data_IF_487707459058
#
_entry.id   IF_487707459058
#
_cell.length_a   1.000
_cell.length_b   1.000
_cell.length_c   1.000
_cell.angle_alpha   90.00
_cell.angle_beta   90.00
_cell.angle_gamma   90.00
#
_symmetry.space_group_name_H-M   'P 1'
#
loop_
_entity.id
_entity.type
_entity.pdbx_description
1 polymer ?
#
# COMPACT_ATOMS: atom_id res chain seq x y z
N UNK A 1 15.41 67.40 46.60
CA UNK A 1 16.74 67.45 46.43
C UNK A 1 17.33 66.90 44.94
N UNK A 2 17.28 67.36 43.89
CA UNK A 2 18.82 67.79 43.52
C UNK A 2 20.06 67.12 43.57
N UNK A 3 20.60 66.83 42.46
CA UNK A 3 21.16 67.84 41.49
C UNK A 3 21.05 66.71 40.30
N UNK A 4 21.23 66.97 39.32
CA UNK A 4 22.06 67.70 38.20
C UNK A 4 23.72 67.58 38.01
N UNK A 5 24.30 66.81 36.93
CA UNK A 5 24.65 67.66 35.63
C UNK A 5 25.33 66.33 34.97
N UNK A 6 25.37 66.45 33.56
CA UNK A 6 25.62 66.97 32.36
C UNK A 6 27.44 66.53 31.72
N UNK A 7 27.30 66.37 30.54
CA UNK A 7 28.12 66.90 29.33
C UNK A 7 29.46 65.47 29.47
N UNK A 8 29.68 65.23 28.50
CA UNK A 8 29.81 65.63 26.40
C UNK A 8 30.27 64.60 25.85
N UNK A 9 30.23 65.15 24.45
CA UNK A 9 29.86 64.34 23.41
C UNK A 9 31.23 63.87 22.73
N UNK A 10 32.05 62.70 22.47
CA UNK A 10 32.48 62.91 20.76
C UNK A 10 31.39 61.73 19.86
N UNK A 11 31.55 62.11 18.85
CA UNK A 11 31.25 61.52 17.22
C UNK A 11 32.31 60.54 16.88
N UNK A 12 31.93 59.13 16.77
CA UNK A 12 32.80 59.16 15.81
C UNK A 12 31.59 57.34 14.85
N UNK A 13 31.57 58.39 13.61
CA UNK A 13 31.42 57.56 12.36
C UNK A 13 31.69 56.40 12.68
N UNK A 14 31.65 55.04 12.23
CA UNK A 14 31.89 53.82 11.33
C UNK A 14 30.74 52.94 11.18
N UNK A 15 30.07 53.63 9.66
CA UNK A 15 29.08 52.49 8.84
C UNK A 15 29.79 51.04 8.61
N UNK A 16 29.64 50.26 9.39
CA UNK A 16 29.46 48.87 8.96
C UNK A 16 28.41 48.35 8.32
N UNK A 17 28.20 48.20 6.95
CA UNK A 17 27.13 47.89 6.56
C UNK A 17 27.41 46.13 6.22
N UNK A 18 26.09 45.59 7.62
CA UNK A 18 26.25 43.67 7.39
C UNK A 18 25.32 44.12 6.36
N UNK A 19 25.70 43.36 5.47
CA UNK A 19 25.10 42.81 4.19
C UNK A 19 25.05 41.19 4.39
N UNK A 20 24.02 41.30 4.95
CA UNK A 20 23.32 39.29 4.97
C UNK A 20 23.11 39.03 3.68
N UNK A 21 24.16 37.94 3.52
CA UNK A 21 24.11 37.23 2.03
C UNK A 21 22.96 36.54 2.63
N UNK A 22 21.31 36.19 2.00
CA UNK A 22 20.57 35.09 2.05
C UNK A 22 21.61 34.34 1.12
N UNK A 23 22.58 33.43 1.93
CA UNK A 23 22.51 32.22 1.35
C UNK A 23 21.35 31.14 0.82
N UNK A 24 20.74 31.90 -0.22
CA UNK A 24 19.65 30.58 -0.99
C UNK A 24 20.90 29.72 -1.60
N UNK A 25 21.04 28.54 -0.66
CA UNK A 25 21.32 27.17 -1.68
C UNK A 25 20.53 26.68 -2.67
N UNK A 26 20.96 27.27 -3.73
CA UNK A 26 19.98 27.01 -5.09
C UNK A 26 20.73 25.08 -5.52
N UNK A 27 19.65 24.26 -5.00
CA UNK A 27 19.99 22.81 -4.83
C UNK A 27 19.97 22.53 -6.34
N UNK A 28 21.37 22.06 -7.17
CA UNK A 28 21.60 21.19 -8.07
C UNK A 28 20.84 20.45 -8.42
N UNK A 29 19.69 21.06 -9.48
CA UNK A 29 18.81 20.53 -10.28
C UNK A 29 19.65 19.05 -10.92
N UNK A 30 20.17 17.93 -10.53
CA UNK A 30 20.38 16.61 -11.06
C UNK A 30 19.32 15.57 -12.24
N UNK A 31 19.78 15.92 -13.18
CA UNK A 31 19.36 14.66 -14.44
C UNK A 31 19.30 13.49 -14.80
N UNK A 32 18.96 12.33 -14.12
CA UNK A 32 19.23 11.26 -14.04
C UNK A 32 18.56 10.66 -14.90
N UNK A 33 19.36 10.05 -16.38
CA UNK A 33 18.66 8.83 -17.29
C UNK A 33 19.38 7.53 -16.84
N UNK A 34 17.84 6.93 -17.65
CA UNK A 34 17.87 5.15 -16.91
C UNK A 34 17.88 4.87 -18.82
N UNK A 35 19.22 4.04 -18.97
CA UNK A 35 19.13 3.28 -20.27
C UNK A 35 18.87 3.93 -21.38
N UNK A 36 19.22 5.34 -21.17
CA UNK A 36 18.73 6.24 -22.36
C UNK A 36 17.20 5.89 -22.59
N UNK A 37 16.44 5.76 -21.88
CA UNK A 37 15.02 5.00 -22.28
C UNK A 37 14.53 6.40 -21.95
N UNK A 38 14.72 6.86 -20.20
CA UNK A 38 13.48 7.23 -19.24
C UNK A 38 14.71 8.56 -18.62
N UNK A 39 13.96 9.64 -18.25
CA UNK A 39 14.94 10.24 -17.17
C UNK A 39 13.73 11.04 -16.21
N UNK A 40 14.47 11.33 -14.86
CA UNK A 40 13.84 12.19 -14.20
C UNK A 40 14.80 13.44 -13.83
N UNK A 41 13.57 14.33 -13.18
CA UNK A 41 15.21 15.28 -12.04
C UNK A 41 15.00 14.94 -10.83
N UNK A 42 16.12 15.51 -9.91
CA UNK A 42 15.92 14.94 -8.71
C UNK A 42 15.02 15.87 -7.77
N UNK A 43 14.48 16.88 -8.48
CA UNK A 43 13.47 17.87 -7.83
C UNK A 43 11.95 17.67 -8.09
N UNK A 44 11.80 16.79 -8.95
CA UNK A 44 10.93 15.77 -9.34
C UNK A 44 10.08 14.96 -8.58
N UNK A 45 10.57 15.12 -7.15
CA UNK A 45 9.63 14.15 -6.29
C UNK A 45 8.22 14.14 -5.85
N UNK A 46 7.74 13.27 -5.96
CA UNK A 46 5.99 12.84 -5.97
C UNK A 46 5.78 12.23 -4.82
N UNK A 47 6.82 11.36 -4.03
CA UNK A 47 6.61 11.13 -2.76
C UNK A 47 7.96 10.35 -2.23
N UNK A 48 7.58 9.36 -1.47
CA UNK A 48 8.22 8.61 -0.55
C UNK A 48 7.84 8.30 1.27
N UNK A 49 8.40 6.72 1.15
CA UNK A 49 7.56 6.08 2.25
C UNK A 49 8.93 4.64 2.97
N UNK A 50 9.09 4.10 3.77
CA UNK A 50 9.59 3.21 4.18
C UNK A 50 10.19 2.63 3.25
N UNK A 51 9.60 2.01 2.24
CA UNK A 51 9.94 1.10 0.78
C UNK A 51 11.08 1.85 -0.12
N UNK A 52 11.20 3.43 -0.42
CA UNK A 52 12.40 3.98 -1.50
C UNK A 52 11.03 5.74 -1.70
N UNK A 53 11.79 6.06 -2.91
CA UNK A 53 11.14 7.72 -3.35
C UNK A 53 10.45 7.44 -4.59
N UNK A 54 9.79 8.22 -4.93
CA UNK A 54 9.25 8.16 -6.03
C UNK A 54 9.17 9.55 -6.84
N UNK A 55 9.73 9.65 -8.46
CA UNK A 55 9.66 10.36 -9.24
C UNK A 55 8.67 10.75 -10.17
N UNK A 56 8.52 11.80 -10.91
CA UNK A 56 8.20 11.97 -12.21
C UNK A 56 9.34 11.84 -12.99
N UNK A 57 8.54 11.24 -13.88
CA UNK A 57 9.87 11.05 -14.91
C UNK A 57 9.12 11.01 -16.39
N UNK A 58 9.83 11.11 -17.82
CA UNK A 58 9.68 10.87 -19.06
C UNK A 58 10.03 10.08 -19.78
N UNK A 59 9.49 9.46 -20.47
CA UNK A 59 9.72 8.44 -21.33
C UNK A 59 10.62 9.41 -23.01
N UNK A 60 11.93 9.74 -22.68
CA UNK A 60 12.65 10.05 -23.91
C UNK A 60 12.52 9.84 -25.30
N UNK A 61 11.83 8.91 -25.76
CA UNK A 61 11.29 8.42 -26.99
C UNK A 61 9.51 9.07 -27.21
N UNK A 62 8.93 8.68 -26.49
CA UNK A 62 7.22 8.71 -26.52
C UNK A 62 6.80 10.10 -25.70
N UNK A 63 7.82 10.77 -25.21
CA UNK A 63 7.51 12.15 -24.35
C UNK A 63 6.53 11.45 -23.23
N UNK A 64 5.85 10.68 -22.84
CA UNK A 64 5.00 10.12 -22.19
C UNK A 64 5.21 10.31 -20.46
N UNK A 65 4.62 11.04 -19.44
CA UNK A 65 5.32 10.89 -18.20
C UNK A 65 4.82 9.89 -17.71
N UNK A 66 6.15 9.37 -16.61
CA UNK A 66 6.12 8.14 -16.25
C UNK A 66 6.58 8.63 -14.45
N UNK A 67 6.38 6.79 -13.85
CA UNK A 67 6.19 6.71 -12.15
C UNK A 67 7.81 6.09 -12.10
N UNK A 68 8.49 6.63 -11.64
CA UNK A 68 9.87 5.92 -11.64
C UNK A 68 10.09 5.83 -9.71
N UNK A 69 10.27 4.65 -9.18
CA UNK A 69 10.48 4.20 -8.25
C UNK A 69 11.92 4.00 -7.67
N UNK A 70 12.28 4.36 -6.83
CA UNK A 70 13.66 3.99 -6.19
C UNK A 70 13.78 3.55 -4.79
N UNK A 71 14.60 1.68 -4.93
CA UNK A 71 14.81 1.31 -3.99
C UNK A 71 15.72 1.26 -3.84
N UNK A 72 16.64 1.74 -2.05
CA UNK A 72 18.18 0.97 -2.49
C UNK A 72 18.58 -0.25 -2.14
N UNK A 73 19.39 -0.94 -3.07
CA UNK A 73 19.84 -2.76 -2.99
C UNK A 73 20.42 -3.13 -1.24
N UNK A 74 20.73 -1.85 -0.98
CA UNK A 74 21.18 -2.04 0.34
C UNK A 74 20.55 -2.09 1.63
N UNK A 75 18.79 -2.27 1.54
CA UNK A 75 18.00 -2.27 2.48
C UNK A 75 17.50 -3.54 3.07
N UNK A 76 17.52 -3.85 4.01
CA UNK A 76 17.43 -5.41 4.58
C UNK A 76 16.28 -6.56 3.93
N UNK A 77 15.29 -5.81 3.80
CA UNK A 77 14.25 -6.33 2.75
C UNK A 77 13.88 -5.54 1.46
N UNK A 78 14.41 -6.07 0.34
CA UNK A 78 14.28 -5.58 -0.63
C UNK A 78 12.88 -5.21 -0.93
N UNK A 79 11.75 -4.40 -1.32
CA UNK A 79 10.46 -4.83 -1.88
C UNK A 79 10.24 -4.64 -3.16
N UNK A 80 11.15 -3.81 -4.31
CA UNK A 80 10.33 -3.52 -5.05
C UNK A 80 10.51 -4.78 -6.25
N UNK A 81 11.36 -5.57 -6.30
CA UNK A 81 11.07 -7.21 -7.11
C UNK A 81 9.98 -7.57 -6.80
N UNK A 82 9.61 -8.03 -5.82
CA UNK A 82 8.86 -8.60 -5.47
C UNK A 82 7.01 -7.89 -5.97
N UNK A 83 7.24 -6.36 -5.75
CA UNK A 83 6.04 -5.09 -6.52
C UNK A 83 5.87 -5.74 -7.32
N UNK A 84 6.99 -5.83 -8.04
CA UNK A 84 7.25 -5.63 -10.19
C UNK A 84 7.00 -7.02 -10.51
N UNK A 85 6.76 -8.03 -9.80
CA UNK A 85 6.72 -9.67 -10.47
C UNK A 85 4.81 -9.51 -10.06
N UNK A 86 4.33 -8.86 -8.87
CA UNK A 86 2.79 -8.86 -9.03
C UNK A 86 2.27 -7.98 -9.57
N UNK A 87 3.05 -7.14 -10.08
CA UNK A 87 2.87 -5.60 -10.77
C UNK A 87 2.36 -6.72 -12.50
N UNK A 88 3.39 -7.39 -12.92
CA UNK A 88 3.58 -7.74 -13.88
C UNK A 88 2.83 -8.83 -13.86
N UNK A 89 1.81 -9.68 -13.13
CA UNK A 89 1.14 -11.05 -13.20
C UNK A 89 -0.21 -10.02 -13.34
N UNK A 90 -0.38 -8.93 -12.75
CA UNK A 90 -2.01 -8.18 -12.86
C UNK A 90 -1.83 -7.21 -14.31
N UNK A 91 -0.90 -7.18 -15.04
CA UNK A 91 -0.44 -6.08 -15.83
C UNK A 91 -1.83 -6.07 -16.92
N UNK A 92 -2.35 -7.09 -17.28
CA UNK A 92 -3.64 -6.84 -18.19
C UNK A 92 -5.06 -6.25 -17.66
N UNK A 93 -4.87 -6.39 -16.08
CA UNK A 93 -6.20 -6.00 -15.66
C UNK A 93 -6.27 -4.41 -15.38
N UNK A 94 -7.61 -4.05 -15.10
CA UNK A 94 -8.00 -2.60 -15.06
C UNK A 94 -7.95 -2.09 -13.52
N UNK A 95 -7.29 -0.95 -13.31
CA UNK A 95 -6.59 -0.83 -12.33
C UNK A 95 -5.72 -1.11 -11.24
N UNK A 96 -5.00 -1.84 -12.45
CA UNK A 96 -3.26 -1.87 -11.52
C UNK A 96 -2.69 -1.20 -12.83
N UNK A 97 -1.01 -0.66 -12.08
CA UNK A 97 -0.30 -0.21 -13.02
C UNK A 97 0.58 -0.65 -13.34
N UNK A 98 0.71 -0.04 -15.01
CA UNK A 98 1.66 -0.77 -15.64
C UNK A 98 3.19 -0.47 -15.31
N UNK A 99 4.38 -1.61 -15.36
CA UNK A 99 5.23 -1.92 -15.19
C UNK A 99 5.96 -1.61 -16.94
N UNK A 100 6.95 -0.89 -17.15
CA UNK A 100 7.54 -0.57 -18.15
C UNK A 100 9.08 -1.18 -18.03
N UNK A 101 9.45 -1.13 -17.38
CA UNK A 101 11.03 -1.39 -17.24
C UNK A 101 11.30 -1.70 -15.36
N UNK A 102 11.98 -2.71 -15.17
CA UNK A 102 12.84 -2.76 -13.56
C UNK A 102 14.37 -2.72 -14.21
N UNK A 103 15.15 -2.51 -13.65
CA UNK A 103 16.46 -2.38 -13.59
C UNK A 103 17.26 -1.82 -12.71
N UNK A 104 18.55 -2.53 -12.31
CA UNK A 104 19.22 -2.06 -11.80
C UNK A 104 20.10 -0.79 -12.01
N UNK A 105 20.44 0.22 -11.24
CA UNK A 105 21.45 1.20 -11.58
C UNK A 105 22.26 1.77 -10.45
N UNK A 106 23.59 1.55 -10.16
CA UNK A 106 24.57 1.59 -8.84
C UNK A 106 24.20 1.08 -7.76
N UNK A 107 23.94 1.33 -6.76
CA UNK A 107 23.33 1.14 -5.56
C UNK A 107 21.84 0.93 -5.42
N UNK A 108 20.81 1.05 -6.47
CA UNK A 108 19.79 1.22 -6.35
C UNK A 108 19.03 0.40 -7.51
N UNK A 109 17.29 0.09 -7.21
CA UNK A 109 16.82 -0.62 -8.17
C UNK A 109 15.60 0.53 -8.67
N UNK A 110 15.47 0.03 -9.66
CA UNK A 110 14.90 1.31 -10.46
C UNK A 110 13.67 0.41 -11.55
N UNK A 111 12.48 0.91 -10.65
CA UNK A 111 10.63 0.80 -11.51
C UNK A 111 10.25 1.86 -12.26
N UNK A 112 10.42 1.77 -13.32
CA UNK A 112 9.55 2.40 -14.33
C UNK A 112 8.10 2.07 -14.43
N UNK A 113 7.01 3.15 -14.42
CA UNK A 113 6.15 2.48 -14.37
C UNK A 113 4.77 3.92 -14.45
N UNK A 114 3.59 3.22 -14.45
CA UNK A 114 3.00 4.13 -15.13
C UNK A 114 2.33 5.30 -14.11
N UNK A 115 2.38 6.60 -14.55
CA UNK A 115 1.78 7.41 -13.81
C UNK A 115 0.82 7.80 -13.28
N UNK A 116 0.13 7.91 -12.36
CA UNK A 116 -1.67 8.09 -11.49
C UNK A 116 -1.45 9.01 -11.00
N UNK A 117 -2.59 9.84 -11.09
CA UNK A 117 -3.23 10.71 -9.81
C UNK A 117 -2.78 10.66 -8.53
N UNK A 118 -3.97 11.51 -7.94
CA UNK A 118 -3.51 11.75 -6.07
C UNK A 118 -4.59 10.39 -5.83
N UNK A 119 -3.93 9.87 -4.67
CA UNK A 119 -4.84 8.95 -4.04
C UNK A 119 -5.65 9.43 -2.98
N UNK A 120 -6.80 8.52 -2.85
CA UNK A 120 -7.65 8.92 -2.43
C UNK A 120 -8.08 9.40 -1.11
N UNK A 121 -6.99 9.03 0.05
CA UNK A 121 -6.61 10.00 1.28
C UNK A 121 -6.64 11.45 1.15
N UNK A 122 -5.73 12.00 0.00
CA UNK A 122 -5.04 13.09 -0.57
C UNK A 122 -6.51 14.05 -0.94
N UNK A 123 -7.18 13.19 -1.60
CA UNK A 123 -8.57 13.59 -1.86
C UNK A 123 -10.07 13.59 -1.15
N UNK A 124 -9.78 13.14 -0.32
CA UNK A 124 -10.70 13.10 1.41
C UNK A 124 -10.30 14.49 1.81
N UNK A 125 -8.90 14.35 2.13
CA UNK A 125 -8.50 15.81 2.85
C UNK A 125 -9.03 16.92 1.96
N UNK A 126 -8.75 17.17 1.25
CA UNK A 126 -9.31 18.02 0.10
C UNK A 126 -10.42 18.57 0.14
N UNK A 127 -11.41 17.10 0.15
CA UNK A 127 -13.15 17.16 -0.16
C UNK A 127 -13.86 18.17 1.33
N UNK A 128 -15.07 18.58 1.16
CA UNK A 128 -15.58 19.32 2.11
C UNK A 128 -15.39 18.33 3.61
N UNK A 129 -15.57 19.09 4.81
CA UNK A 129 -15.59 18.15 5.86
C UNK A 129 -14.60 16.69 5.98
N UNK A 130 -13.77 16.42 5.17
CA UNK A 130 -13.26 15.27 5.01
C UNK A 130 -13.84 14.37 4.86
N UNK A 131 -14.83 14.36 4.21
CA UNK A 131 -15.41 13.31 4.08
C UNK A 131 -16.30 12.89 2.14
N UNK A 132 -16.33 12.19 1.93
CA UNK A 132 -17.00 11.37 0.48
C UNK A 132 -18.82 11.87 0.89
N UNK A 133 -19.29 11.68 0.05
CA UNK A 133 -20.66 11.68 -0.36
C UNK A 133 -21.18 10.31 -0.80
N UNK A 134 -22.27 9.76 0.18
CA UNK A 134 -22.71 8.18 -0.02
C UNK A 134 -22.74 7.82 -1.65
N UNK A 135 -23.04 8.83 -2.79
CA UNK A 135 -22.52 8.64 -4.17
C UNK A 135 -20.87 7.73 -4.68
N UNK A 136 -20.27 8.85 -4.01
CA UNK A 136 -18.53 8.68 -4.23
C UNK A 136 -18.07 7.35 -3.66
N UNK A 137 -18.72 7.43 -2.38
CA UNK A 137 -18.21 5.78 -1.63
C UNK A 137 -18.65 4.78 -2.44
N UNK A 138 -20.00 4.60 -2.68
CA UNK A 138 -20.43 3.11 -3.56
C UNK A 138 -19.76 3.14 -4.31
N UNK A 139 -19.59 4.77 -5.28
CA UNK A 139 -18.97 3.94 -6.67
C UNK A 139 -17.16 3.46 -6.39
N UNK A 140 -16.76 3.99 -5.32
CA UNK A 140 -15.14 3.91 -4.66
C UNK A 140 -15.38 2.25 -4.36
N UNK A 141 -16.28 2.11 -3.70
CA UNK A 141 -16.36 0.41 -2.93
C UNK A 141 -16.73 -0.37 -4.19
N UNK A 142 -16.92 -0.33 -5.18
CA UNK A 142 -17.57 -0.93 -6.66
C UNK A 142 -16.08 -1.23 -6.98
N UNK A 143 -15.34 -0.14 -7.13
CA UNK A 143 -14.19 -0.06 -7.82
C UNK A 143 -13.43 -1.05 -7.14
N UNK A 144 -13.31 -0.81 -6.00
CA UNK A 144 -11.88 -1.01 -5.18
C UNK A 144 -12.28 -2.22 -4.36
N UNK A 145 -13.73 -3.29 -4.66
CA UNK A 145 -13.88 -4.24 -4.23
C UNK A 145 -13.60 -5.42 -5.71
N UNK A 146 -13.86 -4.95 -7.03
CA UNK A 146 -13.42 -5.42 -8.11
C UNK A 146 -12.14 -5.42 -7.78
N UNK A 147 -11.46 -4.61 -7.91
CA UNK A 147 -9.52 -4.85 -7.76
C UNK A 147 -8.99 -5.42 -6.73
N UNK A 148 -9.64 -5.97 -5.71
CA UNK A 148 -9.49 -6.70 -4.69
C UNK A 148 -9.49 -8.35 -4.82
N UNK A 149 -11.21 -7.98 -5.46
CA UNK A 149 -11.08 -9.99 -6.14
C UNK A 149 -10.13 -10.02 -7.00
N UNK A 150 -9.98 -8.95 -8.20
CA UNK A 150 -8.69 -9.60 -9.06
C UNK A 150 -7.04 -9.80 -8.77
N UNK A 151 -6.56 -9.78 -7.44
CA UNK A 151 -5.79 -9.37 -6.33
C UNK A 151 -5.94 -11.13 -6.17
N UNK A 152 -7.05 -11.29 -5.24
CA UNK A 152 -7.85 -12.76 -4.40
C UNK A 152 -7.99 -14.03 -5.88
N UNK A 153 -8.25 -13.51 -6.62
CA UNK A 153 -8.69 -14.24 -8.08
C UNK A 153 -6.67 -14.83 -8.66
N UNK A 154 -6.14 -13.96 -8.41
CA UNK A 154 -4.55 -13.90 -8.83
C UNK A 154 -3.80 -14.84 -7.64
N UNK A 155 -4.58 -15.04 -6.46
CA UNK A 155 -3.70 -15.84 -5.29
C UNK A 155 -2.88 -14.88 -4.35
N UNK A 156 -3.00 -13.94 -4.41
CA UNK A 156 -2.76 -12.52 -3.60
C UNK A 156 -3.58 -11.63 -2.99
N UNK A 157 -3.14 -11.98 -1.41
CA UNK A 157 -3.75 -11.11 -0.34
C UNK A 157 -3.19 -9.59 -0.29
N UNK A 158 -3.66 -8.29 0.29
CA UNK A 158 -2.78 -7.19 -0.06
C UNK A 158 -1.99 -6.64 1.12
N UNK A 159 -3.00 -6.79 2.27
CA UNK A 159 -2.74 -6.81 3.69
C UNK A 159 -2.56 -5.49 4.17
N UNK A 160 -2.79 -4.41 3.02
CA UNK A 160 -2.99 -2.89 3.99
C UNK A 160 -3.96 -2.33 2.80
N UNK A 161 -5.10 -2.63 2.85
CA UNK A 161 -6.30 -1.78 2.44
C UNK A 161 -6.03 -1.10 2.86
N UNK A 162 -6.11 0.76 2.50
CA UNK A 162 -6.54 2.02 3.12
C UNK A 162 -6.30 3.03 1.99
N UNK A 163 -7.21 4.13 2.19
CA UNK A 163 -7.15 5.10 1.02
C UNK A 163 -5.59 5.80 0.65
N UNK A 164 -4.66 5.77 1.08
CA UNK A 164 -3.36 5.87 0.67
C UNK A 164 -2.60 5.09 -0.80
N UNK A 165 -3.72 3.86 -0.14
CA UNK A 165 -2.89 2.60 -1.58
C UNK A 165 -3.79 2.58 -2.36
N UNK A 166 -4.74 3.60 -2.53
CA UNK A 166 -5.67 3.62 -4.12
C UNK A 166 -5.65 5.23 -4.97
N UNK A 167 -5.42 5.19 -6.00
CA UNK A 167 -4.87 6.45 -6.82
C UNK A 167 -6.07 6.60 -7.74
N UNK A 168 -6.24 7.77 -8.20
CA UNK A 168 -7.19 7.53 -9.77
C UNK A 168 -6.15 7.74 -10.98
N UNK A 169 -6.60 7.05 -11.96
CA UNK A 169 -5.73 7.24 -13.10
C UNK A 169 -5.77 8.73 -13.71
N UNK A 170 -4.92 8.80 -15.24
CA UNK A 170 -4.91 10.32 -15.39
C UNK A 170 -5.59 9.76 -16.72
N UNK A 171 -5.59 11.73 -17.08
CA UNK A 171 -6.11 11.68 -18.46
C UNK A 171 -7.78 10.64 -18.83
N UNK A 172 -7.37 9.66 -20.00
CA UNK A 172 -8.54 8.94 -20.12
C UNK A 172 -8.76 7.70 -19.11
N UNK A 173 -7.90 7.96 -18.12
CA UNK A 173 -8.39 6.45 -17.27
C UNK A 173 -8.44 7.50 -15.53
N UNK A 174 -8.74 8.63 -15.75
CA UNK A 174 -9.26 9.95 -14.92
C UNK A 174 -10.44 9.22 -13.74
N UNK A 175 -11.09 8.63 -14.38
CA UNK A 175 -12.38 7.79 -13.61
C UNK A 175 -12.44 6.49 -13.00
N UNK A 176 -11.16 5.64 -13.15
CA UNK A 176 -10.45 4.41 -12.82
C UNK A 176 -9.70 4.28 -11.78
N UNK A 177 -10.08 3.68 -10.70
CA UNK A 177 -9.21 3.40 -9.38
C UNK A 177 -8.50 2.57 -9.77
N UNK A 178 -7.16 2.66 -9.40
CA UNK A 178 -6.06 2.23 -9.14
C UNK A 178 -5.51 1.55 -7.79
N UNK A 179 -4.73 0.36 -7.30
CA UNK A 179 -4.32 0.08 -6.77
C UNK A 179 -2.94 -0.10 -6.64
N UNK A 180 -2.34 0.56 -5.48
CA UNK A 180 -0.89 0.57 -5.72
C UNK A 180 -0.29 0.17 -4.48
N UNK A 181 0.99 -0.12 -3.82
CA UNK A 181 1.80 -0.12 -3.02
C UNK A 181 1.52 -2.01 -2.55
N UNK A 182 2.47 -2.58 -3.30
CA UNK A 182 2.31 -4.18 -3.33
C UNK A 182 3.25 -4.82 -2.26
N UNK A 183 4.17 -4.00 -1.48
CA UNK A 183 5.49 -4.27 -0.44
C UNK A 183 4.75 -5.22 0.32
N UNK A 184 3.62 -5.24 1.16
CA UNK A 184 2.91 -6.05 2.23
C UNK A 184 2.58 -7.01 1.52
N UNK A 185 2.07 -7.34 0.19
CA UNK A 185 0.97 -8.26 -0.76
C UNK A 185 1.60 -9.62 -0.92
N UNK A 186 0.63 -10.56 -0.25
CA UNK A 186 1.57 -11.68 0.00
C UNK A 186 0.68 -12.39 -0.93
N UNK A 187 1.16 -14.10 -1.40
CA UNK A 187 0.33 -15.22 -1.79
C UNK A 187 -0.42 -15.79 -0.43
N UNK A 188 -1.77 -16.17 -0.82
CA UNK A 188 -2.48 -17.18 0.47
C UNK A 188 -2.87 -18.41 -0.09
N UNK A 189 -2.82 -18.88 -1.54
CA UNK A 189 -2.79 -20.28 -1.74
C UNK A 189 -1.28 -20.18 -2.76
N UNK A 190 -0.86 -21.92 -2.98
CA UNK A 190 0.06 -22.19 -3.51
C UNK A 190 -0.64 -22.17 -5.02
N UNK A 191 0.55 -22.88 -6.17
CA UNK A 191 0.44 -23.26 -7.56
C UNK A 191 -1.06 -24.30 -7.79
N UNK A 192 -1.37 -24.76 -6.56
CA UNK A 192 -2.32 -26.06 -6.77
C UNK A 192 -3.65 -25.43 -6.22
N UNK A 193 -3.88 -24.32 -5.97
CA UNK A 193 -4.94 -23.44 -4.60
C UNK A 193 -5.05 -24.13 -3.52
N UNK A 194 -3.82 -24.82 -2.53
CA UNK A 194 -3.85 -25.00 -1.70
C UNK A 194 -3.79 -23.92 -0.79
N UNK A 195 -5.14 -23.41 0.07
CA UNK A 195 -4.52 -22.11 1.06
C UNK A 195 -3.28 -22.10 2.03
N UNK A 196 -3.11 -21.03 2.30
CA UNK A 196 -1.63 -20.94 3.25
C UNK A 196 -2.54 -21.65 4.99
N UNK A 197 -1.72 -22.72 5.35
CA UNK A 197 -2.21 -22.73 7.10
C UNK A 197 -2.36 -21.83 7.79
N UNK A 198 -3.89 -21.94 8.47
CA UNK A 198 -3.71 -21.12 9.88
C UNK A 198 -2.96 -20.81 11.00
N UNK A 199 -2.37 -19.46 10.87
CA UNK A 199 -1.37 -19.71 11.89
C UNK A 199 -1.85 -18.36 13.22
N UNK A 200 -1.35 -18.39 14.32
CA UNK A 200 -1.29 -17.36 15.43
C UNK A 200 0.15 -16.81 15.30
N UNK A 201 0.25 -15.99 16.97
CA UNK A 201 1.29 -15.57 16.92
C UNK A 201 1.78 -14.24 16.13
N UNK A 202 0.96 -13.96 14.95
CA UNK A 202 1.51 -12.77 14.13
C UNK A 202 1.58 -11.52 14.79
N UNK A 203 2.80 -10.83 14.35
CA UNK A 203 2.77 -9.44 14.32
C UNK A 203 1.98 -8.94 13.55
N UNK A 204 1.31 -7.53 14.25
CA UNK A 204 0.00 -6.84 13.19
C UNK A 204 0.68 -6.42 11.97
N UNK A 205 0.43 -7.17 10.61
CA UNK A 205 1.01 -6.13 9.70
C UNK A 205 -0.25 -5.38 8.78
N UNK A 206 0.07 -4.06 8.16
CA UNK A 206 -0.85 -3.60 7.71
C UNK A 206 -0.74 -1.95 8.48
N UNK A 207 -1.90 -0.96 8.21
CA UNK A 207 -2.07 0.04 9.02
C UNK A 207 -3.03 -0.08 10.23
N UNK A 208 -3.14 -0.06 11.20
CA UNK A 208 -3.84 -0.63 12.87
C UNK A 208 -5.47 -0.02 12.71
N UNK A 209 -5.29 1.43 11.83
CA UNK A 209 -6.58 1.79 11.97
C UNK A 209 -7.25 1.04 11.02
N UNK A 210 -6.82 0.42 9.56
CA UNK A 210 -7.89 -0.10 8.51
C UNK A 210 -7.80 -2.35 8.75
N UNK A 211 -7.03 -2.47 9.59
CA UNK A 211 -6.23 -4.03 10.22
C UNK A 211 -7.68 -4.29 10.34
N UNK A 212 -8.32 -5.54 10.00
CA UNK A 212 -8.92 -6.30 10.62
C UNK A 212 -9.06 -6.71 12.01
N UNK A 213 -10.20 -7.26 12.29
CA UNK A 213 -10.07 -7.77 14.12
C UNK A 213 -9.03 -9.21 14.37
N UNK A 214 -9.17 -10.14 12.90
CA UNK A 214 -8.31 -11.06 12.89
C UNK A 214 -6.44 -10.47 13.12
N UNK A 215 -6.37 -9.70 12.15
CA UNK A 215 -4.63 -9.12 12.07
C UNK A 215 -4.66 -8.16 13.25
N UNK A 216 -5.31 -7.95 14.18
CA UNK A 216 -4.87 -7.31 16.04
C UNK A 216 -4.89 -8.47 16.50
N UNK A 217 -5.66 -9.28 16.04
CA UNK A 217 -5.68 -10.77 17.55
C UNK A 217 -4.20 -11.41 17.07
N UNK A 218 -3.33 -11.37 16.20
CA UNK A 218 -2.56 -11.65 16.09
C UNK A 218 -2.43 -12.92 14.71
N UNK A 219 -3.92 -13.60 14.10
CA UNK A 219 -4.04 -14.58 13.26
C UNK A 219 -3.41 -14.08 11.54
N UNK A 220 -2.74 -15.03 11.39
CA UNK A 220 -2.70 -15.01 9.49
C UNK A 220 -3.75 -14.45 9.02
N UNK A 221 -3.35 -13.35 7.89
CA UNK A 221 -3.94 -12.87 7.32
C UNK A 221 -4.44 -13.60 5.89
N UNK A 222 -6.37 -13.36 5.23
CA UNK A 222 -6.31 -14.03 4.38
C UNK A 222 -7.14 -12.85 3.69
N UNK A 223 -8.41 -13.86 2.92
CA UNK A 223 -8.67 -12.78 1.90
C UNK A 223 -10.13 -12.13 2.52
N UNK A 224 -10.54 -12.59 3.42
CA UNK A 224 -11.84 -12.03 4.46
C UNK A 224 -10.77 -10.53 5.42
N UNK A 225 -9.84 -10.37 5.49
CA UNK A 225 -9.08 -9.42 6.21
C UNK A 225 -9.03 -7.74 5.46
N UNK A 226 -8.78 -8.13 3.92
CA UNK A 226 -8.48 -6.80 3.16
C UNK A 226 -10.22 -6.52 2.79
N UNK A 227 -10.90 -7.55 2.74
CA UNK A 227 -12.68 -6.98 2.95
C UNK A 227 -13.07 -6.53 4.36
N UNK A 228 -12.58 -6.96 5.64
CA UNK A 228 -12.78 -6.31 6.88
C UNK A 228 -12.51 -4.64 6.36
N UNK A 229 -10.98 -4.60 6.57
CA UNK A 229 -9.93 -3.48 5.62
C UNK A 229 -10.64 -2.34 4.63
N UNK A 230 -11.65 -2.91 3.91
CA UNK A 230 -12.48 -2.34 2.59
C UNK A 230 -13.54 -1.71 3.59
N UNK A 231 -13.75 -2.30 4.56
CA UNK A 231 -15.73 -2.27 4.76
C UNK A 231 -15.12 -1.00 6.07
N UNK A 232 -14.16 -0.96 6.64
CA UNK A 232 -13.16 0.04 7.42
C UNK A 232 -13.32 1.15 7.05
N UNK A 233 -12.65 1.37 5.58
CA UNK A 233 -12.49 2.14 4.68
C UNK A 233 -13.50 3.19 4.08
N UNK A 234 -14.57 2.34 3.73
CA UNK A 234 -15.72 2.70 3.49
C UNK A 234 -16.53 3.93 4.44
N UNK A 235 -16.70 3.84 5.81
CA UNK A 235 -16.80 4.26 7.11
C UNK A 235 -16.39 5.01 7.29
N UNK A 236 -15.15 5.57 7.11
CA UNK A 236 -14.04 6.48 7.12
C UNK A 236 -14.37 7.68 5.94
N UNK A 237 -15.02 7.34 4.85
CA UNK A 237 -15.07 7.72 3.51
C UNK A 237 -16.13 8.60 3.55
N UNK A 238 -17.58 7.62 4.67
CA UNK A 238 -18.96 8.57 4.84
C UNK A 238 -18.82 9.44 5.87
N UNK A 239 -17.93 8.96 7.02
CA UNK A 239 -18.26 9.77 8.18
C UNK A 239 -17.31 10.37 8.60
N UNK A 240 -15.67 10.73 7.80
CA UNK A 240 -14.75 11.05 8.12
C UNK A 240 -13.75 10.61 9.26
N UNK A 241 -14.27 9.74 9.97
CA UNK A 241 -13.90 9.81 11.27
C UNK A 241 -13.90 7.72 11.22
N UNK A 242 -13.26 7.16 12.30
CA UNK A 242 -13.29 5.72 12.38
C UNK A 242 -13.27 5.98 14.51
N UNK A 243 -13.98 5.06 14.96
CA UNK A 243 -14.56 5.34 16.83
C UNK A 243 -13.10 4.76 17.55
N UNK A 244 -12.20 4.20 16.93
CA UNK A 244 -11.07 3.88 17.24
C UNK A 244 -9.75 4.72 16.41
N UNK A 245 -10.24 6.39 15.88
CA UNK A 245 -9.33 6.96 15.46
C UNK A 245 -7.99 7.77 16.21
N UNK A 246 -8.61 8.25 17.52
CA UNK A 246 -8.36 9.06 18.57
C UNK A 246 -7.45 8.09 19.43
N UNK A 247 -7.16 7.05 19.58
CA UNK A 247 -7.02 6.45 20.40
C UNK A 247 -5.39 6.42 20.77
N UNK A 248 -5.34 6.76 22.25
CA UNK A 248 -3.86 7.12 22.40
C UNK A 248 -3.66 5.78 23.43
N UNK A 249 -2.50 5.50 23.71
CA UNK A 249 -1.18 4.43 24.39
C UNK A 249 -0.15 5.21 24.48
N UNK A 250 0.17 4.45 25.84
CA UNK A 250 1.70 4.88 26.24
C UNK A 250 2.61 4.09 25.07
N UNK A 251 2.60 3.06 24.84
CA UNK A 251 3.07 2.50 23.39
C UNK A 251 2.63 1.61 22.67
N UNK A 252 2.81 1.32 21.20
CA UNK A 252 2.65 0.94 20.42
C UNK A 252 1.97 0.14 20.40
N UNK A 253 1.72 -0.85 21.34
CA UNK A 253 1.24 -2.25 21.58
C UNK A 253 -0.22 -2.03 22.24
N UNK A 254 0.12 -1.18 23.27
CA UNK A 254 -0.78 -0.44 23.96
C UNK A 254 -2.20 -0.01 23.15
N UNK A 255 -1.77 0.96 22.58
CA UNK A 255 -2.56 1.34 21.56
C UNK A 255 -3.02 0.43 20.68
N UNK A 256 -2.54 -0.29 20.19
CA UNK A 256 -3.08 -1.13 19.30
C UNK A 256 -4.41 -2.38 20.02
N UNK A 257 -3.82 -2.50 20.68
CA UNK A 257 -4.72 -3.45 22.07
C UNK A 257 -5.79 -2.72 22.26
N UNK A 258 -5.88 -1.48 22.65
CA UNK A 258 -7.00 -0.64 23.08
C UNK A 258 -8.27 -0.67 21.86
N UNK A 259 -7.29 -0.25 20.55
CA UNK A 259 -7.84 -0.15 19.05
C UNK A 259 -8.80 -1.67 18.73
N UNK A 260 -8.08 -2.60 18.85
CA UNK A 260 -8.49 -3.90 18.80
C UNK A 260 -9.72 -4.23 19.91
N UNK A 261 -9.84 -3.79 20.72
CA UNK A 261 -10.89 -3.74 21.88
C UNK A 261 -12.41 -2.74 22.01
N UNK A 262 -12.31 -1.63 21.12
CA UNK A 262 -12.80 -1.05 20.57
C UNK A 262 -13.80 -1.40 19.05
N UNK A 263 -12.83 -2.52 18.03
CA UNK A 263 -13.07 -2.99 16.57
C UNK A 263 -14.08 -3.86 17.31
N UNK A 264 -13.96 -4.85 18.86
CA UNK A 264 -14.52 -6.05 19.27
C UNK A 264 -16.19 -5.64 19.68
N UNK A 265 -15.85 -4.49 20.47
CA UNK A 265 -16.90 -3.70 20.83
C UNK A 265 -17.98 -2.94 19.75
N UNK A 266 -17.76 -2.93 18.59
CA UNK A 266 -18.40 -2.32 17.63
C UNK A 266 -19.16 -3.17 16.72
N UNK A 267 -20.52 -3.19 17.72
CA UNK A 267 -21.35 -4.34 16.54
C UNK A 267 -21.66 -3.20 15.25
N UNK A 268 -21.78 -4.36 13.94
CA UNK A 268 -22.11 -4.06 12.84
C UNK A 268 -23.02 -2.86 12.51
N UNK A 269 -24.46 -2.99 13.38
CA UNK A 269 -25.21 -2.31 13.28
C UNK A 269 -24.98 -0.66 14.15
N UNK A 270 -24.38 -0.74 14.91
CA UNK A 270 -23.47 0.92 15.71
C UNK A 270 -22.68 1.19 14.88
N UNK A 271 -21.90 0.65 14.13
CA UNK A 271 -20.50 1.02 13.62
C UNK A 271 -21.41 1.50 12.17
N UNK A 272 -22.43 0.80 11.62
CA UNK A 272 -23.06 1.57 9.73
C UNK A 272 -24.65 2.28 10.77
N UNK A 273 -24.82 2.94 11.58
CA UNK A 273 -25.78 3.77 12.11
C UNK A 273 -25.72 5.16 11.36
N UNK A 274 -26.91 5.18 10.70
CA UNK A 274 -27.25 6.39 9.56
C UNK A 274 -26.21 6.23 8.03
N UNK A 275 -26.25 4.68 7.91
CA UNK A 275 -25.78 4.37 6.59
C UNK A 275 -26.89 3.50 5.88
N UNK A 276 -26.70 3.35 4.56
CA UNK A 276 -27.82 2.53 4.21
C UNK A 276 -27.64 1.23 4.72
N UNK A 277 -28.49 0.60 5.06
CA UNK A 277 -28.44 -1.30 5.39
C UNK A 277 -27.39 -2.24 5.29
N UNK A 278 -26.64 -1.85 3.49
CA UNK A 278 -25.96 -2.25 2.95
C UNK A 278 -24.32 -2.42 3.67
N UNK A 279 -24.24 -1.62 3.82
CA UNK A 279 -23.23 -1.36 4.84
C UNK A 279 -23.14 -2.55 6.04
N UNK A 280 -24.11 -2.38 6.68
CA UNK A 280 -24.30 -3.59 7.80
C UNK A 280 -24.47 -4.86 7.60
N UNK A 281 -25.04 -5.20 6.35
CA UNK A 281 -25.33 -6.89 5.79
C UNK A 281 -23.80 -6.91 5.36
N UNK A 282 -22.53 -6.42 5.07
CA UNK A 282 -21.55 -6.25 4.61
C UNK A 282 -20.55 -6.88 5.84
N UNK A 283 -21.03 -5.88 6.69
CA UNK A 283 -19.69 -6.08 7.82
C UNK A 283 -20.59 -7.40 8.41
N UNK A 284 -21.16 -8.03 8.48
CA UNK A 284 -22.10 -9.15 9.19
C UNK A 284 -21.40 -9.94 8.79
N UNK A 285 -21.60 -10.15 6.94
CA UNK A 285 -21.01 -11.21 5.78
C UNK A 285 -19.39 -11.27 6.39
N UNK A 286 -18.62 -9.97 5.97
CA UNK A 286 -17.31 -10.02 6.44
C UNK A 286 -16.62 -10.59 7.42
N UNK A 287 -16.96 -10.38 8.62
CA UNK A 287 -16.73 -10.59 10.06
C UNK A 287 -17.30 -12.59 10.28
N UNK A 288 -18.02 -13.09 9.14
CA UNK A 288 -18.35 -14.36 9.52
C UNK A 288 -17.47 -15.66 8.53
N UNK A 289 -16.85 -14.75 7.87
CA UNK A 289 -15.99 -15.29 6.98
C UNK A 289 -14.89 -16.20 7.55
N UNK A 290 -14.70 -17.60 6.77
CA UNK A 290 -13.83 -18.52 7.19
C UNK A 290 -12.47 -17.96 7.28
N UNK A 291 -11.60 -18.45 7.77
CA UNK A 291 -10.17 -18.22 7.17
C UNK A 291 -9.73 -18.67 6.17
N UNK A 292 -9.92 -19.79 5.50
CA UNK A 292 -9.96 -20.38 4.24
C UNK A 292 -11.13 -20.15 2.99
N UNK A 293 -12.32 -19.86 3.39
CA UNK A 293 -13.86 -19.56 2.89
C UNK A 293 -13.43 -18.52 1.61
N UNK A 294 -14.27 -18.96 0.60
CA UNK A 294 -13.94 -17.75 -0.83
C UNK A 294 -15.19 -17.08 -0.34
N UNK A 295 -14.68 -15.37 -0.71
CA UNK A 295 -15.91 -14.62 -0.56
C UNK A 295 -16.29 -14.40 -2.08
N UNK A 296 -17.95 -14.59 -1.54
CA UNK A 296 -19.29 -13.93 -2.69
C UNK A 296 -18.74 -12.70 -2.74
N UNK A 297 -18.09 -12.52 -3.74
CA UNK A 297 -17.53 -10.84 -4.16
C UNK A 297 -18.90 -10.41 -4.93
N UNK A 298 -19.83 -11.23 -5.46
CA UNK A 298 -20.90 -10.92 -6.63
C UNK A 298 -22.32 -10.52 -5.95
N UNK A 299 -22.11 -11.55 -4.31
CA UNK A 299 -23.35 -11.13 -3.03
C UNK A 299 -22.66 -9.42 -2.80
N UNK A 300 -21.27 -9.30 -2.81
CA UNK A 300 -21.17 -7.86 -2.20
C UNK A 300 -21.01 -6.74 -3.17
N UNK A 301 -21.05 -7.33 -4.31
CA UNK A 301 -21.54 -6.02 -5.24
C UNK A 301 -22.80 -5.68 -5.15
N UNK A 302 -23.42 -6.81 -5.34
CA UNK A 302 -24.65 -6.67 -5.12
C UNK A 302 -25.09 -5.48 -4.17
N UNK A 303 -25.12 -5.66 -3.15
CA UNK A 303 -24.94 -4.84 -1.90
C UNK A 303 -24.91 -3.32 -2.41
N UNK A 304 -23.95 -3.77 -2.70
CA UNK A 304 -23.36 -1.73 -2.92
C UNK A 304 -24.31 -1.51 -4.26
N UNK A 305 -24.44 -1.93 -5.16
CA UNK A 305 -25.30 -1.79 -6.33
C UNK A 305 -27.09 -1.35 -5.95
N UNK A 306 -27.45 -2.13 -4.93
CA UNK A 306 -28.95 -2.13 -4.04
C UNK A 306 -28.97 -0.80 -3.25
N UNK A 307 -27.68 -0.43 -2.53
CA UNK A 307 -27.63 0.56 -2.26
C UNK A 307 -27.65 2.18 -2.67
N UNK A 308 -27.21 2.08 -4.21
CA UNK A 308 -26.90 3.30 -5.13
C UNK A 308 -28.41 3.17 -5.50
N UNK A 309 -29.49 1.94 -6.18
CA UNK A 309 -30.81 2.06 -6.52
C UNK A 309 -31.29 2.54 -5.68
N UNK A 310 -31.93 1.78 -4.08
CA UNK A 310 -32.45 2.73 -2.76
C UNK A 310 -32.13 3.95 -2.58
N UNK A 311 -31.25 4.54 -2.88
CA UNK A 311 -30.78 5.86 -2.63
C UNK A 311 -30.73 6.72 -3.82
N UNK A 312 -31.61 6.04 -5.27
CA UNK A 312 -31.63 6.82 -6.27
C UNK A 312 -29.97 7.45 -7.17
N UNK A 313 -29.32 6.44 -6.77
CA UNK A 313 -27.97 6.96 -7.41
C UNK A 313 -27.86 6.41 -7.98
N UNK A 314 -27.01 7.24 -9.53
CA UNK A 314 -26.23 6.26 -10.59
C UNK A 314 -24.64 6.76 -10.64
N UNK A 315 -24.32 5.58 -11.52
CA UNK A 315 -23.28 5.04 -11.31
C UNK A 315 -22.96 5.96 -13.00
N UNK A 316 -22.02 7.22 -12.74
CA UNK A 316 -21.88 8.55 -13.71
C UNK A 316 -20.85 8.33 -13.99
N UNK A 317 -19.70 8.13 -12.85
CA UNK A 317 -17.56 8.20 -12.53
C UNK A 317 -18.31 10.03 -12.37
N UNK A 318 -18.93 10.69 -11.88
CA UNK A 318 -18.66 11.84 -11.36
C UNK A 318 -18.53 11.97 -9.80
N UNK A 319 -17.16 11.73 -9.60
CA UNK A 319 -16.90 12.32 -8.08
C UNK A 319 -17.15 13.09 -7.27
N UNK A 320 -17.16 13.37 -6.15
CA UNK A 320 -17.05 14.74 -5.58
C UNK A 320 -15.91 15.86 -5.60
N UNK A 321 -14.46 15.58 -5.85
CA UNK A 321 -13.58 16.35 -6.80
C UNK A 321 -14.05 16.80 -8.06
N UNK A 322 -14.23 15.71 -9.08
CA UNK A 322 -15.02 16.65 -10.27
C UNK A 322 -15.53 17.93 -9.86
N UNK A 323 -16.60 17.67 -8.93
CA UNK A 323 -17.44 18.93 -8.77
C UNK A 323 -16.64 20.30 -8.73
N UNK A 324 -15.84 19.89 -7.94
CA UNK A 324 -14.58 21.51 -7.33
C UNK A 324 -13.67 21.91 -8.63
N UNK A 325 -14.07 21.48 -9.89
CA UNK A 325 -13.12 22.02 -10.72
C UNK A 325 -13.46 22.97 -11.24
N UNK A 326 -14.55 23.28 -11.22
CA UNK A 326 -15.28 25.19 -11.61
C UNK A 326 -14.62 26.00 -11.42
N UNK A 327 -13.95 26.06 -9.75
CA UNK A 327 -13.38 27.37 -9.58
C UNK A 327 -11.79 27.50 -9.71
N UNK A 328 -11.02 26.59 -10.33
CA UNK A 328 -9.77 26.46 -10.49
C UNK A 328 -9.23 26.21 -11.76
N UNK A 329 -10.10 25.91 -12.69
CA UNK A 329 -9.41 25.21 -13.93
C UNK A 329 -8.33 25.68 -14.56
N UNK A 330 -8.44 27.24 -14.48
CA UNK A 330 -7.47 28.20 -15.10
C UNK A 330 -6.00 27.95 -14.71
N UNK A 331 -5.64 27.61 -13.65
CA UNK A 331 -4.17 27.25 -12.84
C UNK A 331 -3.67 25.65 -12.93
N UNK A 332 -4.54 24.93 -12.61
CA UNK A 332 -3.93 23.95 -13.07
C UNK A 332 -3.29 23.00 -14.56
N UNK A 333 -4.13 23.68 -15.78
CA UNK A 333 -3.42 23.43 -17.13
C UNK A 333 -2.45 24.16 -17.59
N UNK A 334 -2.23 25.40 -16.97
CA UNK A 334 -1.28 26.42 -17.20
C UNK A 334 0.33 26.05 -16.65
N UNK A 335 -0.14 25.32 -15.41
CA UNK A 335 1.34 24.94 -14.99
C UNK A 335 2.28 23.79 -15.62
N UNK A 336 1.46 22.74 -16.37
CA UNK A 336 1.75 21.36 -16.89
C UNK A 336 1.62 21.97 -18.72
N UNK A 337 1.71 22.61 -19.03
CA UNK A 337 1.72 22.85 -21.13
C UNK A 337 3.49 22.69 -20.86
N UNK A 338 3.89 20.88 -21.31
CA UNK A 338 4.97 20.57 -21.54
C UNK A 338 5.55 21.39 -22.89
N UNK A 339 5.17 22.34 -23.70
CA UNK A 339 5.36 23.70 -24.46
C UNK A 339 6.67 24.39 -24.32
N UNK A 340 6.29 25.10 -23.01
CA UNK A 340 7.09 26.21 -22.61
C UNK A 340 8.76 25.37 -21.77
N UNK A 341 8.51 24.33 -21.75
CA UNK A 341 10.05 23.97 -21.02
C UNK A 341 10.82 23.71 -22.24
N UNK A 342 10.74 23.26 -23.20
CA UNK A 342 11.44 22.87 -24.34
C UNK A 342 12.51 23.64 -25.00
N UNK A 343 11.68 24.96 -24.95
CA UNK A 343 12.43 26.10 -25.55
C UNK A 343 13.80 27.12 -24.78
N UNK A 344 13.51 26.66 -23.56
CA UNK A 344 15.10 27.37 -22.31
C UNK A 344 16.04 26.44 -22.35
N UNK A 345 16.09 24.18 -22.93
CA UNK A 345 17.20 23.88 -22.59
C UNK A 345 17.82 23.64 -24.08
N UNK A 346 19.02 24.34 -23.80
CA UNK A 346 20.51 23.97 -24.35
C UNK A 346 21.08 23.47 -23.33
N UNK A 347 21.14 22.00 -24.32
CA UNK A 347 21.89 20.87 -23.94
C UNK A 347 23.58 20.85 -23.45
N UNK A 348 23.80 21.04 -22.43
CA UNK A 348 25.53 20.68 -22.21
C UNK A 348 25.41 18.88 -22.39
N UNK A 349 26.22 18.39 -22.96
CA UNK A 349 26.11 16.91 -23.19
C UNK A 349 27.62 16.98 -22.35
N UNK A 350 27.61 15.80 -21.34
CA UNK A 350 28.49 15.20 -20.17
C UNK A 350 28.47 13.98 -20.74
N UNK A 351 29.70 13.62 -21.47
CA UNK A 351 30.12 12.57 -22.14
C UNK A 351 30.59 11.47 -20.68
N UNK A 352 30.19 10.48 -20.18
CA UNK A 352 30.95 9.40 -19.39
C UNK A 352 31.10 8.38 -20.45
N UNK A 353 32.44 8.26 -20.40
CA UNK A 353 32.92 6.99 -21.26
C UNK A 353 32.29 5.72 -21.46
N UNK A 354 32.42 5.19 -22.70
CA UNK A 354 31.28 4.16 -22.97
C UNK A 354 32.91 2.78 -22.13
N UNK A 355 32.48 2.01 -21.65
CA UNK A 355 33.51 0.86 -21.30
C UNK A 355 32.62 -0.27 -21.93
N UNK A 356 32.94 -1.17 -22.92
CA UNK A 356 32.39 -2.03 -23.47
C UNK A 356 31.97 -3.30 -22.00
N UNK A 357 31.18 -3.19 -21.70
CA UNK A 357 30.83 -4.80 -21.21
C UNK A 357 28.79 -5.04 -21.57
N UNK A 358 29.21 -5.69 -22.75
CA UNK A 358 27.82 -6.27 -23.28
C UNK A 358 28.39 -7.43 -23.39
N UNK A 359 27.90 -8.29 -22.87
CA UNK A 359 27.64 -10.03 -22.41
C UNK A 359 27.92 -10.48 -21.06
N UNK A 360 28.07 -9.98 -20.01
CA UNK A 360 28.36 -10.79 -18.87
C UNK A 360 27.42 -10.74 -18.26
N UNK A 361 26.56 -9.11 -17.71
CA UNK A 361 25.66 -9.13 -17.22
C UNK A 361 24.64 -9.86 -17.23
N UNK A 362 23.94 -9.80 -18.38
CA UNK A 362 22.30 -11.01 -18.77
C UNK A 362 22.68 -12.60 -18.53
N UNK A 363 23.96 -12.77 -18.46
CA UNK A 363 24.21 -14.54 -17.86
C UNK A 363 24.47 -14.45 -16.31
N UNK A 364 24.33 -13.50 -15.59
CA UNK A 364 24.68 -13.45 -14.20
C UNK A 364 23.39 -13.62 -13.60
N UNK A 365 22.39 -12.68 -14.22
CA UNK A 365 21.43 -12.28 -13.62
C UNK A 365 19.90 -13.51 -13.59
N UNK A 366 20.21 -14.61 -14.79
CA UNK A 366 19.72 -15.62 -15.07
C UNK A 366 19.93 -16.87 -14.25
N UNK A 367 21.55 -16.37 -13.54
CA UNK A 367 21.99 -17.64 -12.97
C UNK A 367 21.70 -16.83 -11.65
N UNK A 368 21.69 -15.68 -11.23
CA UNK A 368 21.32 -15.68 -9.64
C UNK A 368 19.62 -15.83 -9.69
N UNK A 369 19.04 -15.90 -10.40
CA UNK A 369 17.41 -16.11 -9.91
C UNK A 369 16.63 -17.87 -10.13
N UNK A 370 17.95 -18.72 -11.72
CA UNK A 370 18.12 -19.77 -10.61
C UNK A 370 18.38 -20.06 -9.67
N UNK A 371 19.41 -19.92 -9.30
CA UNK A 371 20.15 -20.05 -7.87
C UNK A 371 19.17 -19.52 -6.47
N UNK A 372 18.39 -18.39 -7.00
CA UNK A 372 17.20 -18.49 -6.40
C UNK A 372 16.02 -19.24 -6.14
N UNK A 373 15.70 -19.47 -7.32
CA UNK A 373 14.43 -20.69 -7.13
C UNK A 373 15.26 -21.73 -6.79
N UNK A 374 15.90 -22.00 -6.74
CA UNK A 374 17.03 -22.90 -6.65
C UNK A 374 16.90 -23.36 -4.69
N UNK A 375 17.36 -21.81 -4.00
CA UNK A 375 17.27 -22.37 -2.56
C UNK A 375 15.89 -21.87 -2.24
N UNK A 376 14.69 -21.18 -2.68
CA UNK A 376 13.91 -21.04 -2.16
C UNK A 376 13.02 -22.81 -2.75
N UNK A 377 13.18 -23.85 -3.52
CA UNK A 377 13.05 -25.07 -4.07
C UNK A 377 13.48 -26.06 -2.42
N UNK A 378 15.15 -25.67 -2.35
CA UNK A 378 14.94 -26.30 -1.12
C UNK A 378 14.67 -25.71 0.66
N UNK A 379 14.60 -24.50 0.47
CA UNK A 379 13.70 -24.40 1.74
C UNK A 379 12.26 -24.69 2.14
N UNK A 380 11.48 -24.86 0.77
CA UNK A 380 10.20 -25.55 0.97
C UNK A 380 10.42 -27.52 0.78
N UNK A 381 11.43 -27.75 0.78
CA UNK A 381 12.04 -29.60 0.66
C UNK A 381 12.03 -29.36 2.53
N UNK A 382 12.77 -28.24 2.84
CA UNK A 382 13.52 -28.72 4.62
C UNK A 382 11.86 -28.58 5.11
N UNK A 383 11.11 -27.52 4.73
CA UNK A 383 9.69 -27.48 5.33
C UNK A 383 8.95 -27.88 5.91
N UNK A 384 8.64 -28.83 4.38
CA UNK A 384 8.19 -30.24 3.93
C UNK A 384 9.04 -31.60 4.66
N UNK A 385 9.77 -31.95 4.65
CA UNK A 385 10.55 -32.81 5.54
C UNK A 385 10.67 -32.45 7.40
N UNK A 386 10.28 -31.73 7.91
CA UNK A 386 10.12 -30.84 9.05
C UNK A 386 8.89 -31.31 9.65
N UNK A 387 7.83 -30.78 8.81
CA UNK A 387 6.51 -30.84 9.11
C UNK A 387 6.02 -32.52 8.86
N UNK A 388 6.84 -33.58 7.83
CA UNK A 388 6.54 -34.70 8.15
C UNK A 388 7.18 -35.41 9.12
N UNK A 389 8.03 -34.89 9.72
CA UNK A 389 8.73 -35.31 11.56
C UNK A 389 8.07 -34.87 12.42
N UNK A 390 7.41 -33.75 12.52
CA UNK A 390 6.44 -33.10 13.50
C UNK A 390 5.47 -34.47 13.61
N UNK A 391 4.38 -34.74 12.37
CA UNK A 391 3.52 -35.47 11.83
C UNK A 391 3.82 -36.96 12.71
N UNK A 392 5.05 -37.46 12.20
CA UNK A 392 5.67 -38.97 12.61
C UNK A 392 5.17 -38.72 13.91
N UNK A 393 6.36 -37.82 14.62
CA UNK A 393 5.78 -37.74 15.90
C UNK A 393 5.30 -37.71 16.93
N UNK A 394 3.80 -36.97 16.21
CA UNK A 394 2.53 -36.49 16.95
C UNK A 394 1.96 -37.97 16.74
N UNK A 395 1.76 -38.66 15.82
CA UNK A 395 1.41 -39.84 15.39
C UNK A 395 1.67 -40.89 16.40
N UNK A 396 3.28 -40.94 16.69
CA UNK A 396 3.30 -41.63 17.92
C UNK A 396 3.43 -41.36 19.25
N UNK A 397 3.04 -40.13 19.27
CA UNK A 397 2.54 -40.08 20.83
C UNK A 397 1.26 -40.45 20.74
N UNK A 398 0.46 -39.78 20.02
CA UNK A 398 -1.41 -40.61 20.22
C UNK A 398 -1.24 -42.02 20.06
N UNK A 399 -0.20 -42.99 19.84
CA UNK A 399 0.01 -44.53 19.73
C UNK A 399 0.12 -45.14 21.12
N UNK A 400 1.10 -43.96 21.47
CA UNK A 400 1.38 -44.31 22.77
C UNK A 400 0.51 -44.02 24.12
N UNK A 401 -0.32 -42.80 23.94
CA UNK A 401 -1.47 -42.66 24.54
C UNK A 401 -2.51 -43.50 24.35
N UNK A 402 -2.60 -44.09 23.92
CA UNK A 402 -3.96 -45.55 23.46
C UNK A 402 -3.29 -46.59 23.95
N UNK A 403 -2.42 -46.84 24.09
CA UNK A 403 -1.59 -48.07 24.71
C UNK A 403 -1.52 -47.75 26.01
N UNK A 404 -1.38 -46.90 26.58
CA UNK A 404 -1.44 -46.44 28.52
C UNK A 404 -2.90 -46.41 28.58
N UNK A 405 -4.13 -45.75 27.61
CA UNK A 405 -5.34 -45.98 27.85
C UNK A 405 -5.96 -47.13 27.81
N UNK A 406 -5.56 -48.04 27.24
CA UNK A 406 -6.17 -49.55 27.03
C UNK A 406 -5.19 -50.69 28.02
N UNK A 407 -4.40 -50.71 28.76
CA UNK A 407 -3.32 -50.96 29.72
C UNK A 407 -4.24 -50.74 31.27
N UNK A 408 -5.04 -49.47 30.99
CA UNK A 408 -5.18 -48.73 32.71
C UNK A 408 -6.92 -49.32 32.40
N UNK A 409 -7.25 -49.75 31.41
CA UNK A 409 -9.01 -50.45 31.17
C UNK A 409 -8.51 -51.39 31.81
N UNK A 410 -7.65 -52.57 31.58
CA UNK A 410 -7.36 -53.94 32.33
C UNK A 410 -7.19 -54.42 33.44
N UNK A 411 -6.32 -53.23 34.02
CA UNK A 411 -6.48 -53.38 34.89
C UNK A 411 -7.47 -52.74 36.09
N UNK A 412 -8.32 -51.64 36.13
CA UNK A 412 -9.26 -52.10 36.50
C UNK A 412 -10.56 -52.57 36.34
N UNK A 413 -10.71 -53.78 35.25
CA UNK A 413 -11.52 -55.38 35.44
C UNK A 413 -11.32 -56.28 35.89
N UNK A 414 -9.59 -56.16 36.71
CA UNK A 414 -9.04 -57.40 37.20
C UNK A 414 -9.34 -56.96 38.67
N UNK A 415 -9.70 -55.63 39.31
CA UNK A 415 -9.78 -55.44 40.94
C UNK A 415 -11.27 -55.81 41.25
N UNK A 416 -12.21 -56.06 39.87
CA UNK A 416 -13.69 -56.21 40.43
C UNK A 416 -14.53 -57.69 40.16
N UNK A 417 -13.35 -58.73 40.26
CA UNK A 417 -13.26 -60.31 39.87
C UNK A 417 -12.80 -60.49 41.57
#
# INVERSE_FOLDING_TARGET
MESTQKESEKETNNDISNKTEKNTSQQKVEIVKIKNQYSFKSTDRLGGGSFGQIYKGINLKTKEEVAIKIESKNIETPQLIHESKILKALNDNDGFPKVYLVTPLDDVLIMVMELLGENLQKLLMNSPHKKFTLKTTLMLAIQILSRIKTLHENNYIHRDIKPENFTIGLKKYKNTIYMIDYGLTRKFCDSRKNHIPYKEGKHLTGTALYASIYTHKGIEQSRRDDLESLGYMMIYFCKGELPWMNVKGKTKEIKYKKIMEKKLEMKPDILCQGLPDEFNQYFKYVRELQFTEEPKYDFLLGLFNSAMKKNNIKNDFKFDWCQNSGINNQNINDKFSTESLFSKLKLGEINFGEKNEKKENEINIDKKEKNEIQNENKEQKNDIINENKENKVSEQLKKEENSINENTIHENDIEQK
#
